data_IF_805091992427
#
_entry.id   IF_805091992427
#
_cell.length_a   1.000
_cell.length_b   1.000
_cell.length_c   1.000
_cell.angle_alpha   90.00
_cell.angle_beta   90.00
_cell.angle_gamma   90.00
#
_symmetry.space_group_name_H-M   'P 1'
#
loop_
_entity.id
_entity.type
_entity.pdbx_description
1 polymer ?
#
# COMPACT_ATOMS: atom_id res chain seq x y z
N UNK A 1 21.82 5.47 -78.27
CA UNK A 1 21.38 5.14 -77.01
C UNK A 1 21.28 6.37 -76.06
N UNK A 2 19.66 6.69 -75.49
CA UNK A 2 19.43 8.28 -75.03
C UNK A 2 18.89 7.63 -73.54
N UNK A 3 19.47 7.49 -72.44
CA UNK A 3 18.73 7.32 -71.14
C UNK A 3 17.96 7.99 -70.72
N UNK A 4 16.43 7.13 -70.65
CA UNK A 4 15.49 8.18 -69.99
C UNK A 4 15.13 8.28 -68.55
N UNK A 5 16.27 9.38 -67.88
CA UNK A 5 15.74 9.50 -66.70
C UNK A 5 14.62 9.78 -65.98
N UNK A 6 13.61 9.59 -65.64
CA UNK A 6 12.59 9.38 -65.00
C UNK A 6 13.19 9.92 -64.21
N UNK A 7 12.92 11.29 -63.42
CA UNK A 7 13.24 11.57 -62.07
C UNK A 7 12.02 11.84 -61.09
N UNK A 8 11.75 10.47 -60.64
CA UNK A 8 10.21 10.22 -59.50
C UNK A 8 9.93 11.88 -58.67
N UNK A 9 9.46 12.44 -59.13
CA UNK A 9 8.83 14.10 -58.10
C UNK A 9 7.67 13.66 -57.16
N UNK A 10 8.67 13.62 -56.05
CA UNK A 10 7.92 13.46 -54.32
C UNK A 10 7.00 14.49 -54.47
N UNK A 11 6.15 14.87 -54.42
CA UNK A 11 4.49 15.63 -54.23
C UNK A 11 4.85 15.81 -53.00
N UNK A 12 5.36 17.03 -52.21
CA UNK A 12 5.31 17.72 -51.02
C UNK A 12 3.50 17.68 -50.14
N UNK A 13 3.02 17.89 -48.97
CA UNK A 13 2.22 18.14 -48.79
C UNK A 13 1.90 19.55 -48.25
N UNK A 14 0.70 19.73 -49.28
CA UNK A 14 -0.23 21.27 -49.06
C UNK A 14 -0.15 21.80 -47.59
N UNK A 15 0.12 23.24 -48.00
CA UNK A 15 -0.15 23.70 -46.24
C UNK A 15 -1.83 23.48 -45.43
N UNK A 16 -3.02 23.28 -46.35
CA UNK A 16 -4.57 23.23 -45.73
C UNK A 16 -4.41 21.66 -45.29
N UNK A 17 -3.68 20.77 -45.77
CA UNK A 17 -3.32 19.15 -45.44
C UNK A 17 -2.81 18.80 -44.09
N UNK A 18 -1.71 19.67 -44.00
CA UNK A 18 -1.07 19.88 -42.47
C UNK A 18 -1.93 20.72 -41.37
N UNK A 19 -2.80 21.46 -42.15
CA UNK A 19 -3.58 22.05 -41.46
C UNK A 19 -4.50 21.23 -40.74
N UNK A 20 -5.14 20.53 -41.53
CA UNK A 20 -6.16 19.98 -40.77
C UNK A 20 -5.48 18.04 -40.56
N UNK A 21 -4.86 17.64 -40.30
CA UNK A 21 -3.84 17.00 -40.14
C UNK A 21 -3.29 17.02 -38.81
N UNK A 22 -2.89 18.41 -38.01
CA UNK A 22 -2.89 19.07 -36.81
C UNK A 22 -3.77 19.42 -35.95
N UNK A 23 -5.16 19.68 -36.92
CA UNK A 23 -6.23 19.61 -36.32
C UNK A 23 -7.14 18.28 -35.73
N UNK A 24 -6.75 17.68 -36.23
CA UNK A 24 -7.45 15.88 -35.90
C UNK A 24 -6.66 15.40 -35.17
N UNK A 25 -5.38 15.70 -34.76
CA UNK A 25 -4.35 15.06 -33.97
C UNK A 25 -4.10 15.71 -32.89
N UNK A 26 -4.62 17.17 -32.79
CA UNK A 26 -5.26 17.96 -31.58
C UNK A 26 -6.52 17.71 -30.95
N UNK A 27 -7.21 17.21 -31.60
CA UNK A 27 -8.87 16.54 -31.14
C UNK A 27 -8.33 15.50 -30.52
N UNK A 28 -7.79 14.20 -30.78
CA UNK A 28 -7.40 13.29 -30.50
C UNK A 28 -6.45 13.46 -29.08
N UNK A 29 -5.35 13.83 -29.28
CA UNK A 29 -5.26 14.15 -28.12
C UNK A 29 -5.37 14.88 -26.97
N UNK A 30 -6.48 15.83 -27.44
CA UNK A 30 -7.33 16.17 -26.16
C UNK A 30 -8.14 15.00 -25.00
N UNK A 31 -9.15 14.41 -26.46
CA UNK A 31 -9.83 13.36 -25.83
C UNK A 31 -9.45 12.30 -25.15
N UNK A 32 -7.92 11.90 -25.73
CA UNK A 32 -7.15 10.50 -24.62
C UNK A 32 -6.56 11.68 -23.16
N UNK A 33 -6.19 12.77 -23.38
CA UNK A 33 -5.54 13.70 -21.95
C UNK A 33 -7.16 13.92 -21.50
N UNK A 34 -8.08 13.98 -21.49
CA UNK A 34 -9.19 14.30 -20.46
C UNK A 34 -9.82 12.81 -20.44
N UNK A 35 -9.41 11.68 -21.06
CA UNK A 35 -9.97 10.25 -20.47
C UNK A 35 -8.99 9.75 -19.70
N UNK A 36 -8.14 10.04 -19.89
CA UNK A 36 -7.05 8.99 -19.12
C UNK A 36 -7.03 9.64 -17.64
N UNK A 37 -7.03 10.39 -16.84
CA UNK A 37 -6.49 11.09 -15.73
C UNK A 37 -7.61 10.18 -14.42
N UNK A 38 -8.80 9.79 -14.98
CA UNK A 38 -10.32 9.97 -13.64
C UNK A 38 -10.38 8.47 -13.22
N UNK A 39 -10.14 7.52 -13.95
CA UNK A 39 -10.91 6.13 -14.24
C UNK A 39 -10.56 5.21 -13.58
N UNK A 40 -9.24 4.75 -12.64
CA UNK A 40 -9.44 3.79 -12.01
C UNK A 40 -8.50 4.23 -10.53
N UNK A 41 -9.44 4.08 -9.69
CA UNK A 41 -8.96 3.35 -8.28
C UNK A 41 -8.09 2.62 -8.00
N UNK A 42 -6.90 2.78 -7.95
CA UNK A 42 -5.69 1.62 -7.40
C UNK A 42 -5.24 1.48 -5.60
N UNK A 43 -6.69 0.47 -5.79
CA UNK A 43 -6.31 -0.36 -4.41
C UNK A 43 -5.22 -1.30 -4.52
N UNK A 44 -4.20 -1.00 -5.12
CA UNK A 44 -2.85 -2.04 -5.16
C UNK A 44 -1.83 -1.17 -4.75
N UNK A 45 -2.03 0.45 -4.91
CA UNK A 45 -1.33 1.41 -4.02
C UNK A 45 -1.37 1.08 -2.71
N UNK A 46 -2.42 1.30 -2.00
CA UNK A 46 -2.97 1.44 -0.81
C UNK A 46 -2.38 0.31 -0.03
N UNK A 47 -3.16 -0.94 -0.49
CA UNK A 47 -2.48 -2.28 -0.26
C UNK A 47 -1.44 -2.25 -0.01
N UNK A 48 -0.37 -2.71 -0.92
CA UNK A 48 0.85 -2.57 -0.83
C UNK A 48 2.08 -1.37 0.07
N UNK A 49 1.42 -0.19 0.40
CA UNK A 49 2.29 0.58 1.51
C UNK A 49 1.76 -0.20 2.82
N UNK A 50 0.33 -0.36 3.15
CA UNK A 50 -0.13 -1.11 4.41
C UNK A 50 0.80 -2.50 4.33
N UNK A 51 0.92 -3.14 3.23
CA UNK A 51 1.98 -4.34 3.68
C UNK A 51 3.46 -3.90 3.51
N UNK A 52 3.67 -2.74 2.90
CA UNK A 52 5.23 -2.10 3.18
C UNK A 52 5.57 -1.74 4.77
N UNK A 53 4.50 -1.39 4.75
CA UNK A 53 4.94 -0.66 6.87
C UNK A 53 4.87 -2.23 7.56
N UNK A 54 3.44 -3.14 7.44
CA UNK A 54 3.52 -4.35 7.76
C UNK A 54 5.37 -5.07 7.45
N UNK A 55 5.41 -5.02 6.70
CA UNK A 55 7.22 -5.65 6.56
C UNK A 55 7.96 -4.84 7.39
N UNK A 56 8.29 -3.54 7.01
CA UNK A 56 9.00 -2.41 8.12
C UNK A 56 8.74 -2.81 9.49
N UNK A 57 7.77 -3.05 10.37
CA UNK A 57 7.57 -3.37 11.58
C UNK A 57 8.43 -4.65 11.84
N UNK A 58 8.23 -5.69 11.26
CA UNK A 58 8.54 -7.14 11.28
C UNK A 58 10.10 -6.76 10.75
N UNK A 59 10.54 -6.74 10.33
CA UNK A 59 12.31 -6.27 9.88
C UNK A 59 12.24 -5.19 11.33
N UNK A 60 11.90 -4.37 11.81
CA UNK A 60 12.42 -4.06 12.78
C UNK A 60 12.59 -4.93 14.08
N UNK A 61 11.78 -5.52 14.60
CA UNK A 61 11.46 -6.63 15.37
C UNK A 61 12.85 -7.85 15.29
N UNK A 62 12.99 -8.31 13.71
CA UNK A 62 13.75 -9.47 13.36
C UNK A 62 15.69 -8.59 13.87
N UNK A 63 15.50 -7.34 13.82
CA UNK A 63 16.83 -6.55 13.58
C UNK A 63 16.98 -5.83 15.40
N UNK A 64 15.89 -6.17 16.26
CA UNK A 64 15.53 -5.22 17.66
C UNK A 64 16.16 -3.78 17.27
N UNK A 65 15.73 -3.06 16.44
CA UNK A 65 15.93 -1.63 16.74
C UNK A 65 15.71 -1.06 17.88
N UNK A 66 16.07 0.02 18.14
CA UNK A 66 15.76 0.82 18.82
C UNK A 66 14.74 1.53 18.78
N UNK A 67 13.82 1.93 19.54
CA UNK A 67 12.99 3.46 19.43
C UNK A 67 13.44 4.08 20.56
N UNK A 68 13.49 5.95 20.31
CA UNK A 68 13.90 6.69 21.39
C UNK A 68 15.43 6.28 21.76
N UNK A 69 16.40 5.28 21.42
CA UNK A 69 17.59 5.22 22.14
C UNK A 69 17.04 3.40 22.72
N UNK A 70 16.27 3.36 23.22
CA UNK A 70 15.82 1.90 24.08
C UNK A 70 15.25 0.63 22.71
N UNK A 71 15.50 -0.48 23.42
CA UNK A 71 15.37 -1.53 22.97
C UNK A 71 13.86 -1.90 22.92
N UNK A 72 12.73 -2.07 22.49
CA UNK A 72 11.32 -2.33 22.38
C UNK A 72 11.06 -3.94 22.64
N UNK A 73 9.93 -3.92 23.08
CA UNK A 73 9.51 -5.32 23.74
C UNK A 73 8.61 -5.56 21.95
N UNK A 74 8.38 -4.99 21.10
CA UNK A 74 8.06 -4.80 19.46
C UNK A 74 7.82 -4.22 18.86
N UNK A 75 6.75 -4.08 17.64
CA UNK A 75 6.32 -3.28 17.21
C UNK A 75 4.98 -3.89 16.29
N UNK A 76 4.25 -3.13 16.03
CA UNK A 76 3.12 -3.18 15.68
C UNK A 76 2.11 -2.38 14.88
N UNK A 77 1.10 -2.74 14.25
CA UNK A 77 0.23 -2.21 13.25
C UNK A 77 -1.45 -2.34 13.81
N UNK A 78 -1.68 -1.03 14.03
CA UNK A 78 -3.13 -1.32 14.89
C UNK A 78 -3.98 -0.64 13.78
N UNK A 79 -5.15 -0.92 13.62
CA UNK A 79 -6.59 0.09 13.24
C UNK A 79 -7.02 1.42 14.08
N UNK A 80 -7.24 2.32 13.49
CA UNK A 80 -7.35 3.47 14.14
C UNK A 80 -9.25 3.78 14.23
N UNK A 81 -9.36 4.04 12.48
CA UNK A 81 -10.55 4.50 12.05
C UNK A 81 -10.50 3.75 10.32
N UNK A 82 -11.70 3.85 9.64
CA UNK A 82 -11.38 3.65 7.97
C UNK A 82 -10.50 4.12 7.61
N UNK A 83 -9.78 5.61 7.98
CA UNK A 83 -8.85 5.72 6.45
C UNK A 83 -7.51 5.98 7.23
N UNK A 84 -7.56 5.19 8.16
CA UNK A 84 -5.97 5.24 8.98
C UNK A 84 -5.87 4.28 9.85
N UNK A 85 -4.61 4.19 10.17
CA UNK A 85 -3.96 2.89 11.08
C UNK A 85 -2.66 3.64 11.56
N UNK A 86 -2.13 3.11 12.50
CA UNK A 86 -1.18 3.36 13.30
C UNK A 86 0.28 2.43 13.32
N UNK A 87 1.68 2.91 13.06
CA UNK A 87 2.62 1.94 13.24
C UNK A 87 2.94 2.30 14.74
N UNK A 88 3.30 1.54 15.86
CA UNK A 88 3.96 1.85 16.88
C UNK A 88 5.28 0.93 17.50
N UNK A 89 5.66 1.18 18.48
CA UNK A 89 6.91 0.73 19.34
C UNK A 89 6.04 0.17 20.33
N UNK A 90 6.44 -1.40 21.15
CA UNK A 90 5.78 -1.73 22.28
C UNK A 90 6.96 -0.66 23.29
N UNK A 91 6.60 -1.73 24.57
CA UNK A 91 7.11 -0.90 25.91
C UNK A 91 8.48 -0.99 25.45
N UNK A 92 9.11 -0.19 26.82
CA UNK A 92 10.70 -0.53 26.80
C UNK A 92 10.90 -1.29 28.03
N UNK A 93 12.32 -2.06 26.97
CA UNK A 93 12.46 -4.06 27.93
C UNK A 93 13.05 -2.94 29.16
N UNK A 94 13.54 -2.25 29.29
CA UNK A 94 14.10 -1.17 30.44
C UNK A 94 13.37 -0.98 31.63
N UNK A 95 11.87 -0.86 31.57
CA UNK A 95 10.97 -0.78 32.62
C UNK A 95 9.95 -2.05 32.34
N UNK A 96 9.74 -3.07 31.24
CA UNK A 96 8.70 -4.16 31.28
C UNK A 96 9.13 -5.44 30.81
N UNK A 97 8.80 -6.09 31.21
CA UNK A 97 8.59 -7.61 31.00
C UNK A 97 8.03 -7.85 29.90
N UNK A 98 8.49 -8.38 28.46
CA UNK A 98 8.04 -8.37 27.36
C UNK A 98 7.56 -9.89 27.90
N UNK A 99 7.87 -10.92 28.52
CA UNK A 99 7.28 -12.32 28.34
C UNK A 99 5.75 -12.06 29.01
N UNK A 100 5.33 -11.09 29.84
CA UNK A 100 4.53 -11.39 30.57
C UNK A 100 3.27 -10.03 30.31
N UNK A 101 4.36 -9.32 28.90
CA UNK A 101 3.27 -7.86 28.15
C UNK A 101 1.89 -8.51 27.69
N UNK A 102 1.08 -8.05 27.62
CA UNK A 102 0.02 -8.09 26.44
C UNK A 102 0.73 -7.39 25.14
N UNK A 103 0.18 -8.02 24.13
CA UNK A 103 0.53 -7.77 22.71
C UNK A 103 -0.24 -7.01 21.68
N UNK A 104 -1.01 -6.90 22.50
CA UNK A 104 -2.49 -5.74 22.03
C UNK A 104 -2.00 -4.24 22.29
N UNK A 105 -1.92 -3.20 21.87
CA UNK A 105 -1.73 -1.82 21.82
C UNK A 105 -2.27 -1.35 23.58
N UNK A 106 -1.79 -0.65 23.79
CA UNK A 106 -2.09 -0.20 25.16
C UNK A 106 -1.12 0.87 25.79
N UNK A 107 -1.27 1.46 27.37
CA UNK A 107 -0.90 2.50 27.66
C UNK A 107 1.00 2.66 27.58
N UNK A 108 1.42 2.09 27.55
CA UNK A 108 2.60 2.09 27.30
C UNK A 108 3.47 1.55 25.88
N UNK A 109 3.16 1.47 25.01
CA UNK A 109 2.86 1.97 23.16
C UNK A 109 2.99 2.84 23.25
N UNK A 110 4.04 3.23 22.12
CA UNK A 110 4.39 4.53 21.60
C UNK A 110 3.75 4.52 20.12
N UNK A 111 2.72 5.50 19.40
CA UNK A 111 2.33 5.58 18.39
C UNK A 111 4.28 6.10 17.68
N UNK A 112 4.79 5.20 16.97
CA UNK A 112 5.57 5.95 16.29
C UNK A 112 5.51 6.95 14.79
N UNK A 113 4.27 6.22 14.08
CA UNK A 113 3.38 6.81 12.90
C UNK A 113 2.38 6.76 12.87
N UNK A 114 1.13 7.63 12.49
CA UNK A 114 -0.14 7.33 12.27
C UNK A 114 -0.35 7.99 10.48
N UNK A 115 -0.75 6.73 9.81
CA UNK A 115 -0.89 6.88 8.08
C UNK A 115 -2.07 7.01 7.67
N UNK A 116 -2.35 7.90 7.41
CA UNK A 116 -3.49 8.33 6.15
C UNK A 116 -3.68 7.48 5.15
N UNK A 117 -4.84 7.00 4.40
CA UNK A 117 -4.62 6.46 3.23
C UNK A 117 -4.76 7.61 2.07
N UNK A 118 -3.84 7.29 0.95
CA UNK A 118 -3.43 8.56 -0.04
C UNK A 118 -4.74 9.03 -0.72
N UNK A 119 -5.31 7.87 -1.06
CA UNK A 119 -6.44 8.52 -2.01
C UNK A 119 -7.94 8.61 -0.90
N UNK A 120 -8.07 9.53 -1.13
CA UNK A 120 -9.14 9.86 -0.10
C UNK A 120 -10.63 9.13 -0.63
N UNK A 121 -10.85 7.83 -1.50
CA UNK A 121 -12.37 7.73 -1.97
C UNK A 121 -11.83 5.69 -1.33
N UNK A 122 -11.24 5.43 -0.73
CA UNK A 122 -10.37 4.22 -0.26
C UNK A 122 -10.63 4.12 1.37
N UNK A 123 -11.39 2.87 1.91
CA UNK A 123 -11.60 2.76 3.03
C UNK A 123 -11.08 1.34 3.77
N UNK A 124 -10.85 1.04 4.76
CA UNK A 124 -10.93 -0.38 5.61
C UNK A 124 -12.50 -0.68 5.65
N UNK A 125 -12.72 -1.52 4.92
CA UNK A 125 -13.71 -2.11 5.42
C UNK A 125 -14.81 -2.74 6.37
N UNK A 126 -13.46 -3.12 7.27
CA UNK A 126 -13.81 -3.73 8.32
C UNK A 126 -12.64 -2.79 9.46
N UNK A 127 -12.99 -2.94 10.38
CA UNK A 127 -11.68 -2.66 11.48
C UNK A 127 -11.04 -4.38 11.54
N UNK A 128 -9.43 -4.54 12.16
CA UNK A 128 -8.57 -4.95 12.21
C UNK A 128 -7.86 -5.63 13.65
N UNK A 129 -7.66 -6.21 14.03
CA UNK A 129 -6.90 -6.56 15.47
C UNK A 129 -5.29 -5.97 15.18
N UNK A 130 -4.77 -5.82 16.57
CA UNK A 130 -3.74 -5.72 16.33
C UNK A 130 -2.80 -6.62 15.91
N UNK A 131 -1.79 -6.56 15.59
CA UNK A 131 -1.05 -7.26 14.78
C UNK A 131 0.65 -6.74 15.15
N UNK A 132 1.08 -7.54 15.85
CA UNK A 132 2.53 -7.22 16.94
C UNK A 132 3.41 -8.52 16.18
N UNK A 133 5.14 -7.66 15.96
CA UNK A 133 6.09 -8.32 16.15
C UNK A 133 6.82 -8.65 17.11
N UNK A 134 6.80 -9.42 17.93
CA UNK A 134 8.27 -9.67 18.97
C UNK A 134 9.49 -10.31 18.62
N UNK A 135 10.45 -8.95 18.63
CA UNK A 135 11.84 -9.24 18.27
C UNK A 135 12.54 -10.86 19.67
N UNK A 136 13.70 -11.07 19.07
CA UNK A 136 14.59 -10.86 18.08
C UNK A 136 14.01 -11.88 16.80
N UNK A 137 13.32 -12.79 16.96
CA UNK A 137 12.50 -13.59 16.28
C UNK A 137 11.28 -13.66 15.87
N UNK A 138 10.65 -12.95 14.61
CA UNK A 138 10.01 -11.42 14.61
C UNK A 138 8.61 -12.80 14.96
N UNK A 139 7.83 -13.09 15.81
CA UNK A 139 6.86 -13.93 16.23
C UNK A 139 5.62 -12.93 15.77
N UNK A 140 4.78 -13.46 15.14
CA UNK A 140 3.60 -12.74 15.02
C UNK A 140 2.57 -13.37 15.91
N UNK A 141 1.80 -12.25 16.20
CA UNK A 141 1.02 -11.96 17.31
C UNK A 141 -0.52 -11.21 16.75
N UNK A 142 -1.27 -11.94 16.77
CA UNK A 142 -3.00 -11.11 15.92
C UNK A 142 -3.63 -11.32 17.44
N UNK A 143 -4.28 -10.68 17.71
CA UNK A 143 -4.92 -9.96 18.93
C UNK A 143 -4.52 -10.22 20.33
N UNK A 144 -3.13 -10.31 20.65
CA UNK A 144 -2.02 -11.02 21.53
C UNK A 144 -2.23 -12.40 21.33
N UNK A 145 -2.65 -13.42 20.28
CA UNK A 145 -2.35 -14.71 20.09
C UNK A 145 -1.56 -15.15 18.86
N UNK A 146 -0.86 -15.98 19.80
CA UNK A 146 0.27 -16.46 18.20
C UNK A 146 0.12 -17.80 18.05
N UNK A 147 -1.38 -18.52 17.97
CA UNK A 147 -1.55 -19.97 18.08
C UNK A 147 -1.09 -20.47 16.47
N UNK A 148 -0.59 -21.51 16.12
CA UNK A 148 -0.54 -21.66 14.13
C UNK A 148 -0.99 -21.97 13.51
N UNK A 149 -1.47 -21.09 12.64
CA UNK A 149 -2.41 -21.40 11.84
C UNK A 149 -3.82 -20.04 11.20
N UNK A 150 -3.41 -19.40 12.77
CA UNK A 150 -4.10 -17.88 12.84
C UNK A 150 -4.12 -16.93 11.57
N UNK A 151 -5.01 -16.91 11.11
CA UNK A 151 -4.89 -15.34 10.27
C UNK A 151 -5.92 -14.33 10.08
N UNK A 152 -5.08 -12.90 10.14
CA UNK A 152 -6.38 -11.59 10.13
C UNK A 152 -6.31 -10.97 8.42
N UNK A 153 -7.61 -11.16 8.39
CA UNK A 153 -7.97 -11.01 6.91
C UNK A 153 -7.91 -9.42 6.81
N UNK A 154 -7.47 -8.50 6.27
CA UNK A 154 -7.94 -7.08 6.49
C UNK A 154 -8.47 -6.42 4.76
N UNK A 155 -9.30 -6.13 4.93
CA UNK A 155 -9.77 -5.53 3.70
C UNK A 155 -10.11 -4.29 3.71
N UNK A 156 -9.53 -4.03 2.10
CA UNK A 156 -9.51 -2.30 1.28
C UNK A 156 -10.63 -1.97 0.17
N UNK A 157 -11.24 -0.99 0.41
CA UNK A 157 -12.04 -1.14 -0.83
C UNK A 157 -12.30 0.78 -1.38
N UNK A 158 -12.93 0.65 -1.81
CA UNK A 158 -13.91 1.88 -2.46
C UNK A 158 -14.87 2.86 -1.39
N UNK A 159 -14.73 3.83 -1.14
CA UNK A 159 -16.13 4.29 -0.04
C UNK A 159 -17.20 3.47 -0.51
N UNK A 160 -18.18 3.26 0.57
CA UNK A 160 -19.64 2.58 0.27
C UNK A 160 -19.51 1.55 -1.36
N UNK A 161 -18.22 1.15 -1.62
CA UNK A 161 -18.44 -0.05 -2.68
C UNK A 161 -18.16 -1.21 -2.02
N UNK A 162 -19.34 -2.57 -2.95
CA UNK A 162 -19.47 -3.50 -2.04
C UNK A 162 -17.96 -4.59 -3.02
N UNK A 163 -17.71 -5.34 -1.69
CA UNK A 163 -16.77 -6.32 -1.89
C UNK A 163 -17.61 -7.63 -2.92
N UNK A 164 -17.35 -8.40 -3.59
CA UNK A 164 -15.62 -8.92 -3.85
C UNK A 164 -15.23 -7.59 -5.15
N UNK A 165 -15.45 -6.85 -6.00
CA UNK A 165 -15.44 -6.49 -7.40
C UNK A 165 -14.40 -5.08 -6.99
N UNK A 166 -14.39 -4.32 -6.05
CA UNK A 166 -13.94 -3.46 -5.75
C UNK A 166 -13.59 -3.51 -4.21
N UNK A 167 -12.51 -4.26 -3.82
CA UNK A 167 -11.69 -4.50 -2.41
C UNK A 167 -10.55 -5.36 -3.07
N UNK A 168 -9.44 -5.42 -2.05
CA UNK A 168 -8.77 -5.74 -2.09
C UNK A 168 -8.04 -6.59 -0.59
N UNK A 169 -7.92 -7.73 -0.30
CA UNK A 169 -7.64 -8.27 0.63
C UNK A 169 -6.08 -8.36 0.78
N UNK A 170 -5.78 -8.34 1.99
CA UNK A 170 -4.39 -8.45 2.35
C UNK A 170 -4.50 -9.27 3.96
N UNK A 171 -4.02 -10.49 3.96
CA UNK A 171 -3.78 -11.79 4.52
C UNK A 171 -2.52 -12.08 5.27
N UNK A 172 -2.57 -12.02 6.59
CA UNK A 172 -1.69 -12.06 7.71
C UNK A 172 -1.85 -12.85 8.49
N UNK A 173 -0.81 -13.84 8.50
CA UNK A 173 -0.39 -15.42 9.32
C UNK A 173 0.15 -15.11 10.49
N UNK A 174 0.11 -15.90 11.77
CA UNK A 174 0.95 -15.97 12.72
C UNK A 174 2.36 -16.73 12.15
N UNK A 175 2.54 -17.29 10.99
CA UNK A 175 3.87 -17.75 10.93
C UNK A 175 4.69 -16.26 10.05
N UNK A 176 4.06 -15.09 10.00
CA UNK A 176 5.23 -14.09 9.08
C UNK A 176 4.75 -14.12 7.77
N UNK A 177 3.85 -15.09 7.44
CA UNK A 177 3.04 -14.57 6.01
C UNK A 177 2.53 -13.60 5.73
N UNK A 178 2.80 -12.63 4.64
CA UNK A 178 1.64 -11.51 4.25
C UNK A 178 1.51 -11.63 3.04
N UNK A 179 0.00 -11.85 2.66
CA UNK A 179 -0.40 -12.29 1.09
C UNK A 179 -1.50 -10.94 0.22
N UNK A 180 -1.10 -11.29 -0.28
CA UNK A 180 -2.06 -9.82 -1.16
C UNK A 180 -2.71 -10.09 -2.24
N UNK A 181 -4.05 -10.25 -2.07
CA UNK A 181 -5.27 -10.63 -3.47
C UNK A 181 -5.97 -10.05 -4.11
#
# INVERSE_FOLDING_TARGET
MAKNNKQLSWAGFTLIEILVVAGIAGFIATTVIINFSRTRLDLNETANILVSDMRNAQAQAASSVKYGGVLRCGYGIRYIDSVSYAVYAGPSTASTDCTAQNRNFGAEDIVSSTKNFLDTRVEFKSSFNDIFFEPPDPKTYLNNNAALGLSQIITIGKINGSCPSNCKTITIYTSGKIDVQ
#
